data_IF_519695506789
#
_entry.id   IF_519695506789
#
_cell.length_a   1.000
_cell.length_b   1.000
_cell.length_c   1.000
_cell.angle_alpha   90.00
_cell.angle_beta   90.00
_cell.angle_gamma   90.00
#
_symmetry.space_group_name_H-M   'P 1'
#
loop_
_entity.id
_entity.type
_entity.pdbx_description
1 polymer ?
#
# COMPACT_ATOMS: atom_id res chain seq x y z
N UNK A 1 -2.68 26.12 6.56
CA UNK A 1 -2.25 25.17 7.62
C UNK A 1 -1.46 23.80 7.39
N UNK A 2 0.00 23.78 7.38
CA UNK A 2 1.05 22.53 7.36
C UNK A 2 0.69 21.83 8.46
N UNK A 3 0.39 20.33 8.22
CA UNK A 3 -0.08 19.54 8.86
C UNK A 3 0.88 18.55 9.43
N UNK A 4 1.69 18.37 10.84
CA UNK A 4 2.72 18.01 11.19
C UNK A 4 2.94 16.54 11.24
N UNK A 5 1.64 15.61 11.34
CA UNK A 5 1.64 14.50 11.27
C UNK A 5 1.92 13.26 10.15
N UNK A 6 2.21 12.00 10.36
CA UNK A 6 2.48 11.51 9.39
C UNK A 6 1.87 10.31 9.25
N UNK A 7 1.19 9.42 8.49
CA UNK A 7 0.71 7.68 8.39
C UNK A 7 -0.62 8.10 9.20
N UNK A 8 -0.98 9.10 9.43
CA UNK A 8 -2.27 9.36 9.86
C UNK A 8 -3.79 9.45 9.06
N UNK A 9 -3.63 9.43 7.86
CA UNK A 9 -4.27 9.51 6.80
C UNK A 9 -5.31 11.14 6.84
N UNK A 10 -4.57 12.17 7.78
CA UNK A 10 -5.39 13.14 7.59
C UNK A 10 -5.91 13.98 6.17
N UNK A 11 -5.06 13.69 4.92
CA UNK A 11 -5.45 13.90 3.79
C UNK A 11 -6.49 13.36 3.35
N UNK A 12 -6.71 12.20 3.08
CA UNK A 12 -8.00 11.62 3.25
C UNK A 12 -9.42 12.13 3.98
N UNK A 13 -9.11 11.96 5.54
CA UNK A 13 -9.93 12.96 6.06
C UNK A 13 -10.62 14.04 5.56
N UNK A 14 -9.48 15.47 5.38
CA UNK A 14 -10.06 16.35 5.07
C UNK A 14 -11.16 16.25 3.37
N UNK A 15 -10.26 15.34 2.40
CA UNK A 15 -11.05 15.34 1.58
C UNK A 15 -13.03 14.82 1.75
N UNK A 16 -12.70 13.38 2.73
CA UNK A 16 -14.07 12.70 3.21
C UNK A 16 -14.89 13.65 3.82
N UNK A 17 -14.65 14.53 4.71
CA UNK A 17 -15.50 15.81 5.21
C UNK A 17 -15.82 16.33 3.81
N UNK A 18 -15.14 17.12 3.30
CA UNK A 18 -15.85 18.10 1.98
C UNK A 18 -16.57 17.15 1.25
N UNK A 19 -16.48 16.21 1.12
CA UNK A 19 -17.81 15.15 0.45
C UNK A 19 -18.53 14.72 1.67
N UNK A 20 -19.28 14.88 2.36
CA UNK A 20 -20.40 15.05 3.76
C UNK A 20 -20.42 16.45 3.75
N UNK A 21 -19.45 17.56 3.77
CA UNK A 21 -20.21 18.88 3.17
C UNK A 21 -21.16 19.13 2.36
N UNK A 22 -20.88 18.08 1.68
CA UNK A 22 -21.64 18.26 -0.09
C UNK A 22 -22.70 17.15 0.08
N UNK A 23 -22.48 16.09 1.00
CA UNK A 23 -23.49 15.01 0.34
C UNK A 23 -25.57 15.31 -0.02
N UNK A 24 -25.56 16.16 -0.12
CA UNK A 24 -27.22 16.68 -0.70
C UNK A 24 -26.26 16.55 -2.67
N UNK A 25 -25.02 16.48 -2.62
CA UNK A 25 -25.18 16.90 -3.96
C UNK A 25 -23.60 16.84 -4.97
N UNK A 26 -23.64 15.02 -4.07
CA UNK A 26 -22.49 14.24 -4.10
C UNK A 26 -22.81 13.06 -3.94
N UNK A 27 -23.02 11.98 -4.76
CA UNK A 27 -23.94 10.53 -4.38
C UNK A 27 -22.11 9.86 -4.44
N UNK A 28 -22.72 8.94 -3.47
CA UNK A 28 -21.33 7.82 -3.17
C UNK A 28 -21.48 6.15 -3.04
N UNK A 29 -21.35 5.96 -3.82
CA UNK A 29 -22.26 4.31 -3.83
C UNK A 29 -20.86 3.78 -3.82
N UNK A 30 -20.50 2.66 -2.46
CA UNK A 30 -19.62 1.72 -2.52
C UNK A 30 -20.26 0.51 -2.53
N UNK A 31 -19.34 -0.68 -2.65
CA UNK A 31 -19.32 -2.21 -3.37
C UNK A 31 -20.25 -2.13 -4.76
N UNK A 32 -19.87 -1.22 -5.65
CA UNK A 32 -20.58 -0.90 -6.85
C UNK A 32 -19.20 -0.45 -7.77
N UNK A 33 -18.76 -1.63 -8.11
CA UNK A 33 -17.85 -2.16 -9.37
C UNK A 33 -17.99 -1.28 -10.62
N UNK A 34 -17.13 -0.85 -11.35
CA UNK A 34 -17.73 -0.40 -12.84
C UNK A 34 -16.83 -1.27 -13.41
N UNK A 35 -17.98 -1.47 -14.79
CA UNK A 35 -17.43 -3.02 -15.31
C UNK A 35 -16.94 -2.54 -17.05
N UNK A 36 -18.07 -1.75 -17.44
CA UNK A 36 -17.91 -1.23 -18.76
C UNK A 36 -18.19 0.17 -18.55
N UNK A 37 -17.95 1.05 -19.85
CA UNK A 37 -18.06 1.99 -20.65
C UNK A 37 -19.32 1.95 -20.98
N UNK A 38 -20.61 2.70 -21.81
CA UNK A 38 -21.49 2.93 -22.82
C UNK A 38 -20.70 3.84 -23.49
N UNK A 39 -20.45 3.18 -24.69
CA UNK A 39 -19.73 4.23 -25.42
C UNK A 39 -20.82 4.01 -26.90
N UNK A 40 -21.38 5.53 -27.86
CA UNK A 40 -22.36 5.77 -29.20
C UNK A 40 -21.24 5.11 -30.19
N UNK A 41 -21.76 3.98 -30.88
CA UNK A 41 -20.59 3.77 -31.90
C UNK A 41 -20.35 4.46 -33.15
N UNK A 42 -20.90 5.60 -33.01
CA UNK A 42 -20.72 5.99 -33.94
C UNK A 42 -20.09 7.13 -33.99
N UNK A 43 -20.70 8.39 -32.44
CA UNK A 43 -19.27 9.73 -32.64
C UNK A 43 -18.76 9.03 -31.64
N UNK A 44 -18.48 7.50 -30.91
CA UNK A 44 -17.49 7.44 -29.59
C UNK A 44 -17.39 8.41 -28.30
N UNK A 45 -18.76 9.04 -28.36
CA UNK A 45 -18.59 9.63 -27.08
C UNK A 45 -19.20 8.96 -26.08
N UNK A 46 -18.16 8.90 -24.85
CA UNK A 46 -19.05 8.31 -23.62
C UNK A 46 -20.38 8.52 -23.08
N UNK A 47 -21.20 8.01 -23.34
CA UNK A 47 -22.32 8.34 -22.49
C UNK A 47 -23.15 7.66 -20.82
N UNK A 48 -22.01 6.93 -20.75
CA UNK A 48 -22.13 6.32 -19.14
C UNK A 48 -21.66 5.43 -18.85
N UNK A 49 -21.85 4.65 -17.78
CA UNK A 49 -20.69 3.17 -17.33
C UNK A 49 -21.78 2.35 -16.64
N UNK A 50 -21.47 1.39 -17.34
CA UNK A 50 -22.17 -0.07 -16.50
C UNK A 50 -21.07 -0.30 -14.93
N UNK A 51 -22.24 -0.70 -13.86
CA UNK A 51 -21.78 -0.57 -12.79
C UNK A 51 -22.52 -2.41 -12.45
N UNK A 52 -21.71 -2.64 -11.08
CA UNK A 52 -22.50 -4.38 -10.40
C UNK A 52 -22.29 -3.48 -9.03
N UNK A 53 -23.52 -3.24 -8.67
CA UNK A 53 -23.88 -2.96 -7.29
C UNK A 53 -25.01 -4.01 -6.53
N UNK A 54 -24.49 -4.68 -5.35
CA UNK A 54 -24.94 -5.45 -4.66
C UNK A 54 -25.68 -6.86 -5.96
N UNK A 55 -24.07 -7.47 -6.38
CA UNK A 55 -25.14 -8.43 -7.50
C UNK A 55 -25.57 -7.94 -8.74
N UNK A 56 -26.34 -7.18 -8.54
CA UNK A 56 -26.95 -6.06 -10.19
C UNK A 56 -26.39 -5.53 -10.73
N UNK A 57 -26.44 -5.65 -12.15
CA UNK A 57 -26.05 -4.13 -13.13
C UNK A 57 -26.38 -3.35 -13.20
N UNK A 58 -26.31 -2.22 -13.35
CA UNK A 58 -27.13 -1.00 -13.73
C UNK A 58 -26.28 -0.09 -14.03
N UNK A 59 -26.96 0.40 -15.31
CA UNK A 59 -26.45 1.25 -16.38
C UNK A 59 -26.57 2.88 -15.87
N UNK A 60 -25.36 3.49 -15.52
CA UNK A 60 -25.35 4.99 -14.65
C UNK A 60 -25.25 5.70 -16.47
N UNK A 61 -26.01 6.19 -16.59
CA UNK A 61 -26.39 7.60 -17.65
C UNK A 61 -25.39 8.61 -17.02
N UNK A 62 -24.22 9.10 -17.55
CA UNK A 62 -23.57 10.04 -17.79
C UNK A 62 -23.45 12.06 -18.42
N UNK A 63 -24.80 12.67 -17.74
CA UNK A 63 -24.90 13.76 -19.27
C UNK A 63 -23.68 14.27 -19.39
N UNK A 64 -22.51 14.36 -18.67
CA UNK A 64 -21.50 15.46 -18.48
C UNK A 64 -20.08 14.68 -19.21
N UNK A 65 -19.99 12.88 -18.92
CA UNK A 65 -19.20 12.43 -19.05
C UNK A 65 -18.39 11.36 -17.97
N UNK A 66 -17.40 10.94 -18.25
CA UNK A 66 -17.20 9.46 -17.07
C UNK A 66 -15.63 9.96 -16.64
N UNK A 67 -15.21 10.18 -15.43
CA UNK A 67 -13.58 9.81 -15.06
C UNK A 67 -13.15 9.15 -14.34
N UNK A 68 -12.51 8.31 -14.76
CA UNK A 68 -11.71 7.32 -14.50
C UNK A 68 -10.40 7.51 -13.46
N UNK A 69 -10.33 6.85 -11.88
CA UNK A 69 -9.66 7.34 -11.03
C UNK A 69 -9.62 5.69 -10.37
N UNK A 70 -9.52 5.06 -10.78
CA UNK A 70 -9.56 3.53 -10.18
C UNK A 70 -8.13 2.92 -9.98
N UNK A 71 -6.85 3.37 -9.50
CA UNK A 71 -5.76 3.54 -9.29
C UNK A 71 -5.02 2.58 -10.53
N UNK A 72 -3.91 1.91 -9.75
CA UNK A 72 -3.19 1.11 -11.09
C UNK A 72 -3.32 -0.36 -11.16
N UNK A 73 -2.86 -1.49 -11.14
CA UNK A 73 -2.39 -2.69 -11.72
C UNK A 73 -1.77 -3.43 -10.94
N UNK A 74 -0.76 -3.05 -9.52
CA UNK A 74 0.01 -3.66 -8.81
C UNK A 74 -0.30 -5.07 -7.98
N UNK A 75 -1.42 -5.08 -7.91
CA UNK A 75 -2.44 -6.93 -7.52
C UNK A 75 -2.87 -7.41 -8.71
N UNK A 76 -2.01 -7.47 -9.96
CA UNK A 76 -2.83 -7.91 -10.80
C UNK A 76 -1.74 -8.69 -11.45
N UNK A 77 -1.67 -10.11 -11.44
CA UNK A 77 -0.34 -10.96 -11.50
C UNK A 77 -0.26 -10.50 -12.99
N UNK A 78 -0.90 -11.04 -13.81
CA UNK A 78 -0.54 -11.19 -15.64
C UNK A 78 -0.42 -9.48 -15.56
N UNK A 79 -0.52 -8.42 -15.30
CA UNK A 79 -0.18 -6.69 -16.21
C UNK A 79 0.88 -7.19 -15.07
N UNK A 80 1.48 -7.17 -13.82
CA UNK A 80 2.83 -7.64 -13.50
C UNK A 80 3.68 -7.99 -14.64
N UNK A 81 3.34 -9.41 -14.37
CA UNK A 81 4.06 -9.98 -15.23
C UNK A 81 4.40 -9.80 -16.42
N UNK A 82 3.03 -8.72 -17.64
CA UNK A 82 3.49 -8.89 -18.56
C UNK A 82 4.12 -7.59 -19.18
N UNK A 83 3.99 -6.82 -17.58
CA UNK A 83 4.48 -5.12 -18.31
C UNK A 83 5.25 -4.91 -17.16
N UNK A 84 5.49 -5.66 -16.27
CA UNK A 84 6.91 -5.15 -15.14
C UNK A 84 8.24 -5.94 -15.44
N UNK A 85 7.63 -7.28 -15.94
CA UNK A 85 8.67 -8.29 -15.79
C UNK A 85 8.87 -9.09 -15.07
N UNK A 86 8.54 -8.81 -13.27
CA UNK A 86 7.90 -9.00 -12.34
C UNK A 86 7.06 -10.59 -12.02
N UNK A 87 7.88 -11.55 -11.28
CA UNK A 87 7.30 -12.78 -11.24
C UNK A 87 5.82 -12.65 -10.32
N UNK A 88 6.00 -11.74 -9.06
CA UNK A 88 5.39 -11.39 -8.17
C UNK A 88 6.13 -10.25 -7.60
N UNK A 89 5.27 -9.48 -6.91
CA UNK A 89 5.26 -8.16 -6.33
C UNK A 89 4.24 -8.09 -5.23
N UNK A 90 5.08 -7.46 -3.91
CA UNK A 90 3.55 -7.57 -3.10
C UNK A 90 2.98 -5.97 -3.01
N UNK A 91 1.80 -5.45 -3.09
CA UNK A 91 1.34 -4.17 -2.67
C UNK A 91 1.96 -3.85 -1.26
N UNK A 92 2.02 -2.27 -1.16
CA UNK A 92 2.49 -1.78 0.09
C UNK A 92 0.94 -0.51 -0.21
N UNK A 93 0.36 -0.37 -0.99
CA UNK A 93 -0.78 0.11 -0.77
C UNK A 93 -2.44 -1.04 -0.84
N UNK A 94 -2.83 -0.27 -1.30
CA UNK A 94 -4.70 -1.28 -1.55
C UNK A 94 -4.19 -2.68 -2.25
N UNK A 95 -5.05 -3.77 -1.76
CA UNK A 95 -5.04 -4.93 -2.44
C UNK A 95 -6.04 -5.24 -3.55
N UNK A 96 -6.85 -3.97 -3.87
CA UNK A 96 -7.89 -3.84 -4.83
C UNK A 96 -7.23 -3.64 -6.29
N UNK A 97 -6.24 -2.71 -6.59
CA UNK A 97 -5.99 -2.40 -7.75
C UNK A 97 -5.32 -3.42 -8.28
N UNK A 98 -6.44 -3.76 -9.20
CA UNK A 98 -6.05 -5.07 -10.50
C UNK A 98 -6.25 -4.63 -12.07
N UNK A 99 -5.98 -2.93 -11.89
CA UNK A 99 -6.11 -2.71 -13.51
C UNK A 99 -7.71 -2.32 -13.86
N UNK A 100 -8.70 -2.78 -13.31
CA UNK A 100 -9.97 -2.57 -13.78
C UNK A 100 -10.61 -1.34 -14.75
N UNK A 101 -9.91 -0.26 -14.55
CA UNK A 101 -10.09 1.04 -15.21
C UNK A 101 -9.13 0.73 -16.71
N UNK A 102 -7.79 0.29 -16.80
CA UNK A 102 -7.43 0.21 -17.68
C UNK A 102 -8.16 -0.74 -19.15
N UNK A 103 -8.46 -1.69 -18.31
CA UNK A 103 -9.39 -2.47 -19.18
C UNK A 103 -10.31 -1.84 -19.42
N UNK A 104 -11.38 -1.56 -18.52
CA UNK A 104 -12.49 -0.27 -19.08
C UNK A 104 -12.29 0.48 -20.21
N UNK A 105 -10.91 1.35 -20.46
CA UNK A 105 -10.35 2.32 -21.04
C UNK A 105 -10.11 1.81 -22.29
N UNK A 106 -9.10 0.44 -22.26
CA UNK A 106 -9.00 -0.36 -23.54
C UNK A 106 -10.31 -0.28 -24.61
N UNK A 107 -11.05 -1.12 -23.71
CA UNK A 107 -12.17 -1.57 -24.71
C UNK A 107 -12.70 -0.75 -25.35
N UNK A 108 -12.74 0.44 -25.28
CA UNK A 108 -13.51 2.03 -26.16
C UNK A 108 -11.99 2.73 -26.82
N UNK A 109 -11.00 1.82 -27.22
CA UNK A 109 -10.32 2.08 -27.73
C UNK A 109 -8.52 3.16 -27.02
N UNK A 110 -8.88 3.53 -26.12
CA UNK A 110 -7.63 4.17 -25.07
C UNK A 110 -6.35 3.55 -25.68
N UNK A 111 -5.12 4.19 -25.85
CA UNK A 111 -4.01 3.94 -25.52
C UNK A 111 -3.30 3.83 -24.48
N UNK A 112 -2.53 2.88 -24.39
CA UNK A 112 -1.74 2.87 -22.84
C UNK A 112 -0.08 3.71 -22.65
N UNK A 113 0.00 4.01 -21.95
CA UNK A 113 1.70 4.81 -21.93
C UNK A 113 1.90 4.28 -20.51
N UNK A 114 3.51 4.19 -20.40
CA UNK A 114 4.27 4.38 -19.16
C UNK A 114 4.30 2.79 -18.57
N UNK A 115 3.45 1.70 -19.12
CA UNK A 115 3.39 0.50 -18.22
C UNK A 115 4.76 -0.27 -17.54
N UNK A 116 5.51 -0.06 -18.03
CA UNK A 116 6.43 -0.67 -16.99
C UNK A 116 7.15 -0.07 -15.85
N UNK A 117 6.49 1.10 -15.56
CA UNK A 117 6.63 1.93 -14.48
C UNK A 117 6.15 1.85 -13.57
N UNK A 118 6.97 1.66 -12.44
CA UNK A 118 6.14 1.31 -11.04
C UNK A 118 7.44 1.95 -9.80
N UNK A 119 6.72 2.28 -8.72
CA UNK A 119 7.81 2.65 -7.52
C UNK A 119 7.05 1.99 -6.72
N UNK A 120 8.42 1.45 -5.84
CA UNK A 120 8.43 0.55 -4.97
C UNK A 120 8.58 1.22 -3.13
N UNK A 121 8.72 0.96 -2.14
CA UNK A 121 9.07 1.59 -0.93
C UNK A 121 9.80 0.74 -0.34
N UNK A 122 10.40 1.17 1.42
CA UNK A 122 10.82 0.56 2.66
C UNK A 122 12.52 -0.22 2.23
N UNK A 123 12.24 -1.18 3.01
CA UNK A 123 13.79 -1.81 3.40
C UNK A 123 14.46 -1.70 2.68
N UNK A 124 15.96 -1.99 2.17
CA UNK A 124 16.34 -2.31 1.17
C UNK A 124 16.09 -2.33 0.15
N UNK A 125 15.99 -0.98 -0.96
CA UNK A 125 15.37 -0.48 -2.36
C UNK A 125 14.16 -0.92 -2.64
N UNK A 126 13.58 -1.26 -1.82
CA UNK A 126 11.31 -1.33 -1.87
C UNK A 126 11.62 -2.56 -1.86
N UNK A 127 11.94 -3.13 -0.82
CA UNK A 127 11.75 -4.52 -0.13
C UNK A 127 11.28 -4.64 1.19
N UNK A 128 10.06 -5.96 1.48
CA UNK A 128 9.42 -6.22 2.76
C UNK A 128 9.66 -7.99 2.65
N UNK A 129 9.75 -8.04 4.86
CA UNK A 129 9.62 -8.90 4.68
C UNK A 129 8.40 -10.27 3.97
N UNK A 130 8.72 -11.13 3.53
CA UNK A 130 8.13 -12.22 3.09
C UNK A 130 6.89 -12.23 3.37
N UNK A 131 5.61 -12.18 2.44
CA UNK A 131 4.32 -11.90 2.83
C UNK A 131 3.52 -12.64 1.74
N UNK A 132 2.51 -13.19 2.71
CA UNK A 132 1.73 -14.51 2.05
C UNK A 132 1.11 -13.94 0.82
N UNK A 133 0.46 -14.40 -0.29
CA UNK A 133 -0.07 -13.69 -1.45
C UNK A 133 -1.99 -13.21 -0.43
N UNK A 134 -2.49 -12.30 -1.48
CA UNK A 134 -3.32 -11.92 -1.24
C UNK A 134 -3.23 -11.14 0.42
N UNK A 135 -1.75 -10.49 0.53
CA UNK A 135 -1.47 -9.92 1.61
C UNK A 135 -1.10 -8.62 1.42
N UNK A 136 -1.31 -7.13 2.07
CA UNK A 136 -0.35 -5.99 1.89
C UNK A 136 0.76 -6.38 2.70
N UNK A 137 2.02 -5.85 2.05
CA UNK A 137 3.13 -5.40 3.13
C UNK A 137 3.52 -4.79 3.74
N UNK A 138 3.72 -5.19 5.16
CA UNK A 138 4.01 -4.15 6.11
C UNK A 138 4.77 -2.74 5.63
N UNK A 139 5.37 -2.11 5.61
CA UNK A 139 5.80 -0.78 5.32
C UNK A 139 6.97 -0.57 6.12
N UNK A 140 8.36 -0.25 6.07
CA UNK A 140 9.33 -0.42 7.35
C UNK A 140 10.49 0.20 6.04
N UNK A 141 10.65 1.66 6.59
CA UNK A 141 11.18 2.83 6.04
C UNK A 141 12.98 2.46 5.60
N UNK A 142 13.38 2.13 6.93
CA UNK A 142 14.40 1.66 6.84
C UNK A 142 14.77 0.89 8.42
N UNK A 143 16.41 0.25 8.70
CA UNK A 143 16.34 -0.50 9.97
C UNK A 143 18.02 -0.48 10.03
N UNK A 144 18.89 -0.36 10.58
CA UNK A 144 20.50 0.09 10.66
C UNK A 144 20.82 -1.51 10.88
N UNK A 145 19.84 -2.48 11.40
CA UNK A 145 20.06 -3.58 12.42
C UNK A 145 20.05 -4.63 10.56
N UNK A 146 19.72 -3.86 9.37
CA UNK A 146 19.26 -5.12 8.13
C UNK A 146 20.59 -4.15 6.88
N UNK A 147 21.13 -3.35 7.48
CA UNK A 147 22.24 -2.90 6.66
C UNK A 147 23.94 -2.48 7.28
N UNK A 148 23.80 -2.80 8.39
CA UNK A 148 25.25 -2.09 8.87
C UNK A 148 25.86 -3.58 9.73
N UNK A 149 26.85 -3.92 9.78
CA UNK A 149 27.31 -5.00 10.53
C UNK A 149 27.54 -6.44 9.51
N UNK A 150 27.84 -7.75 9.96
CA UNK A 150 27.65 -8.62 9.49
C UNK A 150 26.67 -9.10 8.93
N UNK A 151 26.03 -8.66 7.74
CA UNK A 151 24.78 -8.54 7.47
C UNK A 151 24.96 -8.35 5.82
N UNK A 152 24.04 -8.54 4.92
CA UNK A 152 23.99 -8.59 3.15
C UNK A 152 22.30 -9.54 3.00
N UNK A 153 22.63 -8.56 1.46
CA UNK A 153 20.97 -9.38 0.47
C UNK A 153 22.07 -9.92 -0.43
N UNK A 154 21.43 -11.03 -0.39
CA UNK A 154 21.39 -12.09 -2.02
C UNK A 154 20.42 -12.30 -2.59
N UNK A 155 20.43 -12.78 -3.81
CA UNK A 155 19.70 -12.94 -5.12
C UNK A 155 19.84 -14.43 -5.10
N UNK A 156 18.83 -15.09 -6.50
CA UNK A 156 19.02 -16.63 -6.42
C UNK A 156 20.27 -17.71 -6.50
N UNK A 157 21.41 -16.70 -7.15
CA UNK A 157 22.87 -17.29 -6.86
C UNK A 157 23.22 -17.56 -5.52
N UNK A 158 22.66 -17.09 -4.56
CA UNK A 158 23.46 -17.17 -3.14
C UNK A 158 24.62 -16.09 -3.21
N UNK A 159 24.65 -15.39 -4.07
CA UNK A 159 25.40 -13.43 -4.19
C UNK A 159 24.66 -12.58 -3.93
N UNK A 160 25.65 -11.50 -3.75
CA UNK A 160 25.00 -9.91 -3.51
C UNK A 160 24.74 -9.48 -4.79
N UNK A 161 24.04 -8.50 -4.92
CA UNK A 161 23.71 -8.06 -6.25
C UNK A 161 23.54 -6.61 -5.72
N UNK A 162 23.59 -5.60 -5.00
CA UNK A 162 23.33 -3.97 -4.91
C UNK A 162 24.25 -4.11 -3.63
N UNK A 163 24.42 -2.95 -3.81
CA UNK A 163 24.67 -2.06 -2.02
C UNK A 163 23.64 -1.78 -1.39
N UNK A 164 23.82 -2.19 -0.28
CA UNK A 164 22.13 -2.50 1.20
C UNK A 164 22.44 -1.23 1.81
N UNK A 165 23.64 -0.14 1.55
CA UNK A 165 23.45 1.16 2.16
C UNK A 165 23.26 2.02 1.57
N UNK A 166 22.86 1.45 -0.39
CA UNK A 166 23.21 2.73 -1.07
C UNK A 166 21.53 3.67 -0.69
N UNK A 167 21.09 4.82 -1.36
CA UNK A 167 20.11 5.84 -0.82
C UNK A 167 19.40 5.62 -2.07
N UNK A 168 18.20 5.15 -1.90
CA UNK A 168 17.25 4.77 -2.79
C UNK A 168 16.10 6.27 -3.39
N UNK A 169 15.57 6.16 -4.50
CA UNK A 169 14.58 7.07 -4.44
C UNK A 169 13.13 6.12 -4.95
N UNK A 170 12.38 5.79 -3.68
CA UNK A 170 11.02 5.07 -4.06
C UNK A 170 11.47 3.67 -4.88
N UNK A 171 12.89 2.84 -4.07
CA UNK A 171 13.37 1.47 -4.78
C UNK A 171 13.99 1.70 -5.91
N UNK A 172 14.11 2.84 -6.28
CA UNK A 172 15.17 3.14 -7.60
C UNK A 172 16.56 2.99 -7.24
N UNK A 173 17.15 2.55 -7.04
CA UNK A 173 18.89 2.90 -7.05
C UNK A 173 19.54 3.09 -8.39
N UNK A 174 21.04 3.68 -8.44
CA UNK A 174 21.68 4.41 -9.35
C UNK A 174 22.19 3.32 -10.25
N UNK A 175 21.31 3.13 -11.74
CA UNK A 175 22.40 2.32 -12.69
C UNK A 175 22.85 3.50 -13.66
N UNK A 176 24.21 3.31 -13.67
CA UNK A 176 24.73 4.36 -15.32
C UNK A 176 24.08 5.27 -15.74
N UNK A 177 23.80 5.96 -14.61
CA UNK A 177 23.10 7.31 -15.12
C UNK A 177 21.51 7.55 -15.29
N UNK A 178 20.97 6.37 -14.40
CA UNK A 178 19.52 6.45 -14.55
C UNK A 178 19.40 5.57 -13.02
N UNK A 179 17.97 6.07 -12.48
CA UNK A 179 17.82 5.52 -11.29
C UNK A 179 16.60 4.45 -11.84
N UNK A 180 16.65 3.12 -11.34
CA UNK A 180 16.05 2.26 -11.98
C UNK A 180 16.03 1.29 -10.74
N UNK A 181 14.48 0.72 -10.60
CA UNK A 181 14.42 -0.45 -9.71
C UNK A 181 14.60 -1.69 -9.52
N UNK A 182 15.72 -2.49 -8.63
CA UNK A 182 16.34 -3.69 -9.06
C UNK A 182 15.74 -4.43 -9.80
N UNK A 183 16.17 -5.21 -10.26
CA UNK A 183 15.85 -6.99 -11.14
C UNK A 183 15.03 -7.47 -9.84
N UNK A 184 14.17 -7.88 -9.93
CA UNK A 184 13.49 -8.77 -9.16
C UNK A 184 14.23 -10.61 -9.12
N UNK A 185 14.25 -10.46 -7.89
CA UNK A 185 15.04 -12.49 -7.53
C UNK A 185 13.58 -13.13 -7.19
N UNK A 186 13.52 -14.80 -7.07
CA UNK A 186 12.58 -15.51 -6.71
C UNK A 186 13.19 -16.15 -5.27
N UNK A 187 14.48 -15.97 -5.08
CA UNK A 187 14.94 -16.18 -3.53
C UNK A 187 15.81 -14.70 -2.94
N UNK A 188 15.45 -13.97 -2.69
CA UNK A 188 15.82 -12.87 -2.32
C UNK A 188 15.98 -12.99 -0.54
N UNK A 189 16.64 -13.12 -0.38
CA UNK A 189 17.44 -13.22 1.46
C UNK A 189 18.07 -12.57 1.89
N UNK A 190 18.26 -11.82 3.24
CA UNK A 190 19.06 -11.27 4.21
C UNK A 190 19.98 -12.24 4.71
N UNK A 191 21.16 -12.25 4.67
CA UNK A 191 22.01 -13.11 5.64
C UNK A 191 22.60 -12.58 6.58
N UNK A 192 22.71 -12.97 7.71
CA UNK A 192 23.24 -12.21 9.14
C UNK A 192 23.91 -13.55 9.54
N UNK A 193 24.88 -13.15 10.91
CA UNK A 193 25.77 -14.09 11.99
C UNK A 193 25.17 -14.22 13.36
N UNK A 194 25.17 -14.84 14.46
CA UNK A 194 24.89 -14.26 15.59
C UNK A 194 25.17 -13.67 16.23
N UNK A 195 26.06 -12.67 16.05
CA UNK A 195 26.38 -11.43 16.58
C UNK A 195 25.28 -9.98 16.07
N UNK A 196 25.31 -10.47 14.45
CA UNK A 196 24.49 -9.53 14.08
C UNK A 196 22.80 -9.54 14.44
N UNK A 197 22.62 -11.01 14.78
CA UNK A 197 21.32 -11.60 15.54
C UNK A 197 21.08 -10.66 16.73
N UNK A 198 22.19 -10.70 17.86
CA UNK A 198 22.00 -9.90 19.15
C UNK A 198 21.90 -8.81 19.13
N UNK A 199 22.48 -8.21 18.42
CA UNK A 199 22.37 -6.62 17.91
C UNK A 199 20.72 -6.13 17.69
N UNK A 200 20.38 -7.11 16.67
CA UNK A 200 19.06 -6.59 16.54
C UNK A 200 17.74 -7.30 17.39
N UNK A 201 18.52 -8.09 18.21
CA UNK A 201 17.37 -8.47 19.14
C UNK A 201 17.35 -7.65 20.33
N UNK A 202 19.00 -6.85 20.85
CA UNK A 202 18.71 -5.72 21.45
C UNK A 202 18.57 -4.22 21.05
N UNK A 203 18.01 -4.06 19.76
CA UNK A 203 17.53 -3.22 18.68
C UNK A 203 16.69 -3.60 17.79
N UNK A 204 14.75 -4.16 18.35
CA UNK A 204 14.36 -4.79 18.07
C UNK A 204 13.67 -4.28 16.94
N UNK A 205 13.42 -4.36 15.83
CA UNK A 205 12.78 -3.97 14.20
C UNK A 205 10.96 -4.09 14.58
N UNK A 206 10.42 -3.25 14.24
CA UNK A 206 9.03 -3.55 14.48
C UNK A 206 8.37 -4.18 13.37
N UNK A 207 8.72 -5.32 13.95
CA UNK A 207 8.24 -6.61 12.69
C UNK A 207 7.98 -7.96 13.60
N UNK A 208 6.64 -7.73 14.04
CA UNK A 208 6.16 -8.91 15.07
C UNK A 208 6.59 -10.34 14.60
N UNK A 209 6.75 -10.76 13.74
CA UNK A 209 7.04 -11.90 12.92
C UNK A 209 8.28 -12.40 12.87
N UNK A 210 9.23 -11.45 13.20
CA UNK A 210 10.70 -11.30 12.78
C UNK A 210 11.45 -12.58 12.46
N UNK A 211 11.57 -13.53 14.05
CA UNK A 211 11.69 -14.03 15.22
C UNK A 211 11.30 -15.24 14.07
N UNK A 212 9.85 -15.85 14.22
CA UNK A 212 9.37 -16.49 13.36
C UNK A 212 9.54 -17.36 12.14
N UNK A 213 10.04 -15.99 11.33
CA UNK A 213 10.44 -16.38 9.74
C UNK A 213 11.95 -16.64 10.05
N UNK A 214 12.95 -16.66 10.85
CA UNK A 214 14.07 -16.83 10.62
C UNK A 214 14.38 -18.35 10.05
N UNK A 215 15.46 -18.47 9.33
CA UNK A 215 15.81 -19.47 9.42
C UNK A 215 17.13 -20.04 9.74
N UNK A 216 17.58 -20.78 10.95
CA UNK A 216 18.60 -20.83 11.68
C UNK A 216 19.63 -21.91 11.31
N UNK A 217 21.23 -21.99 10.92
CA UNK A 217 22.01 -22.87 10.74
C UNK A 217 22.68 -22.71 10.68
N UNK A 218 23.92 -24.35 11.25
CA UNK A 218 25.25 -24.08 12.13
C UNK A 218 26.79 -23.45 11.13
N UNK A 219 26.26 -23.82 9.76
CA UNK A 219 27.03 -23.32 8.88
C UNK A 219 26.34 -22.96 7.87
N UNK A 220 27.13 -22.05 6.67
CA UNK A 220 26.74 -21.35 5.71
C UNK A 220 26.22 -22.48 4.52
N UNK A 221 26.60 -23.57 3.99
CA UNK A 221 26.26 -24.30 3.68
C UNK A 221 24.70 -25.29 3.93
N UNK A 222 24.62 -25.71 5.24
CA UNK A 222 23.60 -25.78 5.32
C UNK A 222 22.37 -24.73 5.72
N UNK A 223 22.54 -23.49 5.45
CA UNK A 223 21.91 -22.43 5.39
C UNK A 223 21.48 -22.42 3.73
N UNK A 224 22.28 -22.45 3.19
CA UNK A 224 22.26 -22.46 1.59
C UNK A 224 21.10 -23.72 1.02
N UNK A 225 21.47 -24.74 2.03
CA UNK A 225 20.54 -26.07 1.52
C UNK A 225 19.02 -25.39 2.16
N UNK A 226 18.76 -24.85 3.41
CA UNK A 226 18.22 -24.73 3.82
C UNK A 226 16.90 -23.81 3.01
N UNK A 227 17.20 -22.82 2.51
CA UNK A 227 17.15 -21.73 1.97
C UNK A 227 17.17 -22.01 0.07
N UNK A 228 17.22 -23.39 -0.39
CA UNK A 228 17.54 -23.81 -1.46
C UNK A 228 18.39 -22.48 -2.69
N UNK A 229 19.81 -22.27 -2.22
CA UNK A 229 20.14 -21.44 -3.15
C UNK A 229 21.57 -22.35 -3.40
N UNK A 230 22.65 -21.54 -4.10
CA UNK A 230 24.18 -22.69 -3.78
C UNK A 230 24.79 -22.36 -3.05
N UNK A 231 25.34 -23.25 -2.31
CA UNK A 231 25.79 -23.80 -1.29
C UNK A 231 27.58 -22.89 -1.58
N UNK A 232 28.08 -23.53 -2.71
CA UNK A 232 29.40 -22.90 -3.19
C UNK A 232 28.92 -21.23 -3.24
N UNK A 233 27.57 -20.81 -3.82
CA UNK A 233 27.69 -19.53 -4.07
C UNK A 233 27.30 -18.43 -2.80
N UNK A 234 26.99 -18.96 -1.85
CA UNK A 234 26.84 -18.29 -0.29
C UNK A 234 27.99 -18.51 -0.22
N UNK A 235 28.97 -19.23 0.12
CA UNK A 235 30.40 -19.61 0.91
C UNK A 235 31.27 -18.62 0.21
N UNK A 236 31.13 -18.44 -1.31
CA UNK A 236 31.79 -17.66 -1.86
C UNK A 236 31.72 -16.30 -1.45
N UNK A 237 30.33 -16.07 -1.33
CA UNK A 237 30.13 -14.44 -1.16
C UNK A 237 30.69 -14.12 0.50
N UNK A 238 30.25 -15.22 1.23
CA UNK A 238 30.84 -14.78 2.47
C UNK A 238 32.04 -14.65 2.85
N UNK A 239 32.75 -15.59 2.18
CA UNK A 239 33.81 -15.32 2.04
C UNK A 239 34.96 -13.76 1.73
N UNK A 240 34.18 -13.46 0.40
CA UNK A 240 34.43 -12.27 -0.37
C UNK A 240 34.46 -11.20 0.48
N UNK A 241 32.86 -11.19 1.30
CA UNK A 241 32.52 -10.18 2.22
C UNK A 241 32.87 -9.59 3.07
N UNK A 242 33.77 -10.79 3.77
CA UNK A 242 34.58 -11.05 5.08
C UNK A 242 36.07 -10.51 4.58
N UNK A 243 36.39 -11.04 3.57
CA UNK A 243 38.01 -10.12 2.77
C UNK A 243 37.75 -8.69 2.83
N UNK A 244 36.54 -7.86 2.37
CA UNK A 244 36.13 -6.55 1.73
C UNK A 244 35.90 -5.79 2.97
N UNK A 245 35.34 -6.72 4.04
CA UNK A 245 35.33 -6.14 5.33
C UNK A 245 36.26 -5.54 6.16
N UNK A 246 37.59 -6.80 5.71
CA UNK A 246 38.49 -6.83 6.88
C UNK A 246 40.20 -6.01 6.44
N UNK A 247 39.94 -5.73 4.51
CA UNK A 247 40.76 -4.79 3.85
C UNK A 247 40.11 -3.19 3.72
N UNK A 248 38.56 -2.94 4.26
CA UNK A 248 38.22 -1.55 4.12
C UNK A 248 37.70 -1.24 2.71
N UNK A 249 37.29 -1.62 2.28
CA UNK A 249 37.04 -1.67 0.38
C UNK A 249 36.29 -2.54 0.22
N UNK A 250 34.80 -2.29 -0.17
CA UNK A 250 34.26 -2.94 -1.10
C UNK A 250 34.29 -2.98 -2.84
N UNK A 251 34.82 -3.63 -3.25
CA UNK A 251 34.95 -3.75 -4.66
C UNK A 251 33.51 -4.23 -5.56
N UNK A 252 32.77 -4.84 -5.39
CA UNK A 252 31.24 -5.34 -5.42
C UNK A 252 30.45 -4.42 -6.19
N UNK A 253 30.16 -3.81 -4.68
CA UNK A 253 29.27 -2.86 -4.74
C UNK A 253 29.47 -1.50 -4.34
N UNK A 254 30.19 -1.09 -3.83
CA UNK A 254 31.37 0.06 -3.40
C UNK A 254 30.08 0.79 -1.85
N UNK A 255 29.65 -0.41 -1.07
CA UNK A 255 29.37 -0.20 0.16
C UNK A 255 30.38 0.68 0.89
N UNK A 256 29.76 1.38 2.09
CA UNK A 256 31.03 2.15 2.79
C UNK A 256 31.50 1.24 4.01
N UNK A 257 32.93 0.71 3.87
CA UNK A 257 33.15 -0.13 4.69
C UNK A 257 33.14 0.17 6.17
N UNK A 258 33.33 1.09 6.66
CA UNK A 258 32.41 1.36 8.22
C UNK A 258 31.13 0.58 8.34
N UNK A 259 30.21 0.72 7.26
CA UNK A 259 29.33 -0.20 7.56
C UNK A 259 29.46 -1.69 7.58
N UNK A 260 30.65 -2.33 7.21
CA UNK A 260 31.03 -3.84 6.98
C UNK A 260 31.41 -4.10 8.47
N UNK A 261 31.32 -5.44 8.80
CA UNK A 261 32.13 -6.04 9.78
C UNK A 261 31.59 -7.78 9.23
N UNK A 262 33.08 -8.08 9.32
CA UNK A 262 33.39 -9.84 8.67
C UNK A 262 32.09 -10.74 10.03
N UNK A 263 31.91 -11.58 9.12
CA UNK A 263 31.08 -12.86 9.94
C UNK A 263 31.86 -13.22 10.88
N UNK A 264 31.21 -13.53 12.15
CA UNK A 264 32.02 -14.30 13.46
C UNK A 264 31.10 -16.36 13.02
N UNK A 265 31.87 -16.80 13.40
CA UNK A 265 31.54 -18.30 13.80
C UNK A 265 30.41 -18.01 14.07
N UNK A 266 29.44 -19.47 13.60
CA UNK A 266 27.85 -19.59 13.86
C UNK A 266 27.61 -19.14 14.86
N UNK A 267 25.73 -19.53 14.62
CA UNK A 267 25.13 -19.89 13.69
C UNK A 267 24.76 -18.77 12.90
N UNK A 268 24.20 -19.10 11.92
CA UNK A 268 23.98 -18.24 10.43
C UNK A 268 22.87 -18.31 10.54
N UNK A 269 21.83 -17.09 10.21
CA UNK A 269 20.57 -16.87 9.82
C UNK A 269 20.39 -16.37 8.60
N UNK A 270 18.94 -16.52 8.09
CA UNK A 270 18.53 -15.94 6.89
C UNK A 270 16.98 -15.68 6.83
N UNK A 271 17.07 -14.17 6.11
CA UNK A 271 15.00 -14.27 6.48
C UNK A 271 14.70 -13.83 5.31
N UNK A 272 13.75 -14.36 4.54
CA UNK A 272 12.92 -14.13 3.25
C UNK A 272 12.45 -12.53 3.59
N UNK A 273 12.76 -11.99 1.66
CA UNK A 273 12.56 -10.41 1.67
C UNK A 273 11.51 -10.98 0.39
N UNK A 274 10.94 -9.63 0.05
CA UNK A 274 9.91 -9.76 -0.69
C UNK A 274 10.29 -8.38 -1.65
N UNK A 275 10.37 -8.41 -3.22
CA UNK A 275 9.25 -7.25 -3.92
C UNK A 275 8.40 -6.47 -3.71
N UNK A 276 8.54 -5.07 -3.53
CA UNK A 276 7.47 -4.72 -3.30
C UNK A 276 6.84 -3.91 -4.56
N UNK A 277 6.24 -3.25 -3.98
CA UNK A 277 5.09 -1.94 -5.23
C UNK A 277 4.06 -1.22 -4.25
N UNK A 278 4.65 -0.18 -4.37
CA UNK A 278 3.79 0.97 -3.74
C UNK A 278 2.55 1.81 -4.97
N UNK A 279 3.10 1.72 -5.71
CA UNK A 279 2.00 2.25 -7.11
C UNK A 279 2.46 1.72 -8.54
N UNK A 280 1.91 2.20 -9.72
CA UNK A 280 1.99 1.31 -10.81
C UNK A 280 1.72 2.61 -11.70
N UNK A 281 2.67 3.20 -12.60
CA UNK A 281 2.10 4.59 -13.34
C UNK A 281 1.65 4.32 -14.64
N UNK A 282 1.82 3.32 -15.11
CA UNK A 282 0.94 2.65 -16.63
C UNK A 282 -0.54 2.48 -16.22
N UNK A 283 -1.24 3.28 -17.86
CA UNK A 283 -2.28 3.05 -18.12
C UNK A 283 -3.02 4.09 -19.44
N UNK A 284 -3.64 4.38 -19.59
CA UNK A 284 -4.22 5.01 -20.42
C UNK A 284 -3.74 6.41 -20.85
N UNK A 285 -3.72 7.10 -21.35
CA UNK A 285 -2.62 8.03 -21.79
C UNK A 285 -4.12 9.28 -21.74
N UNK A 286 -3.51 10.01 -21.20
CA UNK A 286 -4.36 11.60 -21.01
C UNK A 286 -3.49 12.86 -21.78
N UNK A 287 -4.18 13.81 -22.03
CA UNK A 287 -3.75 14.88 -22.33
C UNK A 287 -3.46 16.39 -21.48
N UNK A 288 -3.47 17.59 -21.68
CA UNK A 288 -3.57 18.31 -20.65
C UNK A 288 -4.81 18.85 -20.06
N UNK A 289 -5.94 18.43 -20.76
CA UNK A 289 -7.16 18.57 -20.24
C UNK A 289 -7.97 17.23 -19.99
N UNK A 290 -6.68 16.54 -19.12
CA UNK A 290 -7.07 15.05 -18.65
C UNK A 290 -8.32 14.33 -19.56
N UNK A 291 -8.27 14.22 -20.58
CA UNK A 291 -9.21 13.79 -21.77
C UNK A 291 -8.35 12.54 -22.13
N UNK A 292 -8.95 11.07 -22.25
CA UNK A 292 -8.50 10.11 -22.38
C UNK A 292 -8.26 9.80 -23.67
N UNK A 293 -6.53 9.40 -24.19
CA UNK A 293 -6.58 9.46 -25.97
C UNK A 293 -6.81 8.38 -26.10
N UNK A 294 -7.51 7.88 -27.87
CA UNK A 294 -7.21 6.87 -28.43
C UNK A 294 -5.97 6.25 -28.82
N UNK A 295 -5.78 5.18 -30.09
CA UNK A 295 -4.76 5.15 -30.50
C UNK A 295 -4.26 5.96 -31.61
N UNK A 296 -5.00 6.82 -32.07
CA UNK A 296 -4.82 7.80 -32.70
C UNK A 296 -4.22 9.29 -32.46
N UNK A 297 -4.11 8.96 -31.24
CA UNK A 297 -3.61 10.17 -30.61
C UNK A 297 -4.97 11.44 -30.21
N UNK A 298 -6.59 10.84 -30.87
CA UNK A 298 -7.41 11.81 -30.59
C UNK A 298 -8.61 11.19 -29.28
N UNK A 299 -8.62 12.79 -28.59
CA UNK A 299 -9.77 12.44 -27.02
C UNK A 299 -10.51 11.80 -27.10
N UNK A 300 -11.07 10.77 -26.64
CA UNK A 300 -12.13 10.01 -26.08
C UNK A 300 -13.10 10.74 -25.97
N UNK A 301 -14.43 11.34 -26.85
CA UNK A 301 -15.21 11.99 -26.24
C UNK A 301 -15.83 11.92 -24.87
N UNK A 302 -15.67 12.56 -23.81
CA UNK A 302 -16.55 12.59 -22.65
C UNK A 302 -16.07 11.38 -21.82
N UNK A 303 -14.72 10.88 -22.39
CA UNK A 303 -13.80 10.38 -21.29
C UNK A 303 -12.31 10.88 -20.55
N UNK A 304 -12.24 10.95 -19.42
CA UNK A 304 -11.47 11.24 -18.42
C UNK A 304 -10.75 10.37 -17.43
N UNK A 305 -9.21 10.96 -17.34
CA UNK A 305 -8.49 9.71 -16.12
C UNK A 305 -7.31 11.15 -15.47
N UNK A 306 -7.55 10.54 -13.87
CA UNK A 306 -6.40 11.31 -13.20
C UNK A 306 -5.74 10.17 -12.25
N UNK A 307 -4.54 10.61 -11.52
CA UNK A 307 -4.47 9.87 -10.93
C UNK A 307 -3.23 8.66 -11.11
N UNK A 308 -3.20 7.43 -10.58
CA UNK A 308 -2.17 6.80 -10.79
C UNK A 308 -2.72 5.89 -12.23
N UNK A 309 -3.87 5.80 -12.34
CA UNK A 309 -4.57 5.54 -13.53
C UNK A 309 -3.57 5.91 -14.91
N UNK A 310 -2.81 5.84 -15.26
CA UNK A 310 -1.85 6.29 -16.46
C UNK A 310 -1.06 7.32 -15.92
N UNK A 311 -0.11 7.63 -15.06
CA UNK A 311 0.41 8.58 -14.25
C UNK A 311 1.36 9.15 -15.36
N UNK A 312 1.44 11.18 -14.93
CA UNK A 312 3.01 11.38 -15.70
C UNK A 312 3.94 11.45 -15.42
N UNK A 313 4.21 10.80 -13.95
CA UNK A 313 5.50 10.51 -13.66
C UNK A 313 6.24 9.13 -14.18
N UNK A 314 6.85 9.58 -15.20
CA UNK A 314 7.72 7.95 -15.59
C UNK A 314 9.01 8.16 -15.57
N UNK A 315 9.38 6.84 -15.35
CA UNK A 315 10.66 6.35 -14.94
C UNK A 315 11.59 6.94 -13.73
N UNK A 316 10.87 8.12 -13.30
CA UNK A 316 11.45 8.92 -11.68
C UNK A 316 10.47 9.67 -11.09
N UNK A 317 10.39 9.26 -9.50
CA UNK A 317 9.86 9.72 -8.81
C UNK A 317 10.14 11.10 -8.75
N UNK A 318 9.35 11.81 -8.32
CA UNK A 318 9.43 13.36 -7.94
C UNK A 318 8.56 13.43 -6.46
N UNK A 319 9.00 13.18 -5.59
CA UNK A 319 8.43 13.26 -4.23
C UNK A 319 7.20 14.08 -4.32
N UNK A 320 6.55 13.59 -3.50
CA UNK A 320 5.08 13.68 -3.37
C UNK A 320 4.26 14.08 -4.88
N UNK A 321 4.85 13.55 -5.93
CA UNK A 321 3.99 13.34 -7.19
C UNK A 321 2.57 13.07 -7.11
N UNK A 322 2.69 11.40 -6.81
CA UNK A 322 1.75 10.96 -6.48
C UNK A 322 0.34 11.35 -6.09
N UNK A 323 0.50 11.91 -5.14
CA UNK A 323 -0.14 12.58 -4.53
C UNK A 323 -1.17 14.08 -4.95
N UNK A 324 0.00 14.80 -5.46
CA UNK A 324 -0.15 15.79 -6.25
C UNK A 324 -1.20 16.40 -7.67
N UNK A 325 -0.29 14.62 -8.12
CA UNK A 325 -1.33 14.10 -9.34
C UNK A 325 -2.57 14.00 -9.65
N UNK A 326 -2.87 13.42 -7.98
CA UNK A 326 -4.69 12.45 -7.79
C UNK A 326 -5.09 14.23 -7.62
N UNK A 327 -4.73 14.71 -6.86
CA UNK A 327 -5.60 15.83 -6.83
C UNK A 327 -5.73 17.11 -7.76
N UNK A 328 -4.57 17.47 -8.52
CA UNK A 328 -4.57 18.42 -9.59
C UNK A 328 -5.48 17.99 -11.16
N UNK A 329 -5.30 16.59 -11.23
CA UNK A 329 -5.40 15.93 -12.26
C UNK A 329 -6.98 15.36 -12.02
N UNK A 330 -7.59 15.52 -10.60
CA UNK A 330 -8.82 14.97 -10.17
C UNK A 330 -9.50 16.26 -10.37
N UNK A 331 -9.08 17.53 -9.80
CA UNK A 331 -9.25 18.73 -10.11
C UNK A 331 -9.71 19.21 -11.99
N UNK A 332 -9.02 18.83 -12.57
CA UNK A 332 -8.71 19.16 -13.90
C UNK A 332 -9.78 18.65 -15.05
N UNK A 333 -9.95 16.89 -14.14
CA UNK A 333 -11.28 16.06 -14.97
C UNK A 333 -12.74 16.62 -14.29
N UNK A 334 -12.78 16.88 -13.59
CA UNK A 334 -13.75 17.44 -12.77
C UNK A 334 -14.12 18.27 -13.58
N UNK A 335 -13.48 19.98 -13.77
CA UNK A 335 -13.78 21.24 -14.39
C UNK A 335 -14.30 20.78 -15.98
N UNK A 336 -13.16 20.17 -16.95
CA UNK A 336 -13.60 19.67 -18.38
C UNK A 336 -14.61 19.22 -18.54
N UNK A 337 -15.00 18.27 -17.29
CA UNK A 337 -16.10 17.08 -17.53
C UNK A 337 -17.44 18.21 -17.47
N UNK A 338 -17.28 18.81 -15.89
CA UNK A 338 -18.50 19.72 -16.09
C UNK A 338 -18.69 20.79 -16.71
N UNK A 339 -17.98 21.25 -17.86
CA UNK A 339 -17.71 22.10 -18.78
C UNK A 339 -18.55 21.65 -20.11
N UNK A 340 -18.69 20.02 -19.89
CA UNK A 340 -19.07 20.00 -21.70
C UNK A 340 -21.00 19.88 -21.44
N UNK A 341 -21.71 20.43 -22.56
CA UNK A 341 -22.77 20.43 -22.94
C UNK A 341 -23.28 18.82 -22.52
N UNK A 342 -24.21 19.12 -21.87
CA UNK A 342 -25.32 17.75 -21.84
C UNK A 342 -25.80 17.28 -23.05
N UNK A 343 -25.73 15.93 -22.59
CA UNK A 343 -26.42 14.67 -23.88
C UNK A 343 -27.31 15.05 -23.42
N UNK A 344 -28.69 14.64 -24.46
CA UNK A 344 -29.52 15.09 -24.42
C UNK A 344 -30.58 13.75 -24.32
N UNK A 345 -30.17 13.04 -23.37
CA UNK A 345 -30.91 11.88 -23.05
C UNK A 345 -31.34 11.73 -21.91
N UNK A 346 -32.46 11.07 -20.98
CA UNK A 346 -33.15 10.59 -20.25
C UNK A 346 -32.90 9.52 -19.60
N UNK A 347 -32.12 9.39 -18.33
CA UNK A 347 -32.45 7.87 -17.77
C UNK A 347 -33.65 7.48 -17.40
N UNK A 348 -34.13 6.54 -17.18
CA UNK A 348 -35.45 5.86 -16.99
C UNK A 348 -35.90 5.85 -15.39
N UNK A 349 -34.71 5.94 -14.67
CA UNK A 349 -34.92 5.80 -12.82
C UNK A 349 -33.89 6.93 -12.41
N UNK A 350 -34.22 7.73 -11.51
CA UNK A 350 -33.11 8.77 -10.53
C UNK A 350 -32.75 8.00 -10.02
N UNK A 351 -31.19 7.71 -9.66
CA UNK A 351 -30.87 6.84 -8.46
C UNK A 351 -29.70 8.14 -7.96
N UNK A 352 -30.44 9.47 -7.24
CA UNK A 352 -30.12 10.22 -6.70
C UNK A 352 -30.28 10.67 -5.50
N UNK A 353 -29.29 11.14 -4.93
CA UNK A 353 -29.43 11.24 -3.26
C UNK A 353 -29.29 10.50 -2.23
N UNK A 354 -28.18 9.54 -2.67
CA UNK A 354 -27.21 8.27 -2.18
C UNK A 354 -26.24 8.48 -1.97
N UNK A 355 -26.06 8.56 -0.56
CA UNK A 355 -24.45 8.77 -0.11
C UNK A 355 -23.89 7.80 0.93
N UNK A 356 -23.49 6.91 0.66
CA UNK A 356 -22.81 5.88 1.84
C UNK A 356 -21.92 6.08 2.62
N UNK A 357 -21.12 7.45 2.44
CA UNK A 357 -20.33 7.51 2.73
C UNK A 357 -20.96 7.93 4.35
N UNK A 358 -22.01 8.58 4.20
CA UNK A 358 -22.76 9.30 5.25
C UNK A 358 -22.86 7.93 6.52
N UNK A 359 -23.52 6.75 6.35
CA UNK A 359 -23.35 5.70 7.23
C UNK A 359 -21.70 5.37 8.02
N UNK A 360 -21.15 5.49 7.67
CA UNK A 360 -19.75 5.48 7.84
C UNK A 360 -20.04 6.45 9.21
N UNK A 361 -20.65 7.52 9.67
CA UNK A 361 -21.01 8.64 10.99
C UNK A 361 -21.97 7.92 11.67
N UNK A 362 -23.11 7.47 11.34
CA UNK A 362 -23.95 6.92 12.14
C UNK A 362 -23.20 5.91 13.07
N UNK A 363 -24.01 6.35 14.68
CA UNK A 363 -23.77 5.25 15.82
C UNK A 363 -24.86 4.14 15.64
N UNK A 364 -25.13 3.09 15.78
CA UNK A 364 -26.15 2.16 15.79
C UNK A 364 -26.81 1.94 17.76
N UNK A 365 -27.67 1.33 17.28
CA UNK A 365 -28.40 1.22 19.05
C UNK A 365 -27.89 0.49 19.52
N UNK A 366 -27.04 0.47 20.48
CA UNK A 366 -26.58 -0.52 21.06
C UNK A 366 -26.41 -0.95 22.64
N UNK A 367 -26.81 -2.20 22.76
CA UNK A 367 -27.47 -2.65 24.11
C UNK A 367 -25.96 -2.53 25.16
N UNK A 368 -25.90 -2.14 26.36
CA UNK A 368 -24.92 -2.28 27.10
C UNK A 368 -25.68 -3.06 28.25
N UNK A 369 -25.16 -3.55 29.30
CA UNK A 369 -24.77 -4.43 29.92
C UNK A 369 -24.53 -3.41 31.43
N UNK A 370 -24.55 -4.27 32.41
CA UNK A 370 -23.74 -3.68 33.73
C UNK A 370 -22.52 -3.88 33.58
N UNK A 371 -21.81 -2.59 34.20
CA UNK A 371 -20.37 -2.62 33.92
C UNK A 371 -19.72 -2.47 32.76
N UNK A 372 -20.68 -1.95 31.71
CA UNK A 372 -20.37 -1.70 30.20
C UNK A 372 -20.74 -0.35 29.63
N UNK A 373 -19.86 0.79 29.12
CA UNK A 373 -19.80 1.83 28.34
C UNK A 373 -19.29 1.26 27.28
N UNK A 374 -20.05 2.76 26.54
CA UNK A 374 -19.75 2.90 25.21
C UNK A 374 -18.31 4.16 25.48
N UNK A 375 -17.51 4.19 24.02
CA UNK A 375 -16.52 5.18 23.85
C UNK A 375 -16.25 5.04 22.46
N UNK A 376 -16.32 6.32 21.84
CA UNK A 376 -16.02 6.67 20.25
C UNK A 376 -14.74 7.15 19.63
N UNK A 377 -14.11 7.00 18.74
CA UNK A 377 -13.28 8.51 18.08
C UNK A 377 -13.48 8.13 16.51
N UNK A 378 -12.98 9.20 16.10
CA UNK A 378 -12.80 9.56 15.05
C UNK A 378 -11.71 9.55 14.23
N UNK A 379 -10.78 9.09 15.32
CA UNK A 379 -9.29 9.00 14.57
C UNK A 379 -8.73 7.84 13.97
N UNK A 380 -9.71 7.31 13.23
CA UNK A 380 -10.07 6.10 12.04
C UNK A 380 -10.02 6.32 10.86
N UNK A 381 -9.33 5.84 9.70
CA UNK A 381 -9.45 6.41 8.44
C UNK A 381 -11.08 6.21 7.93
N UNK A 382 -11.99 4.99 8.44
CA UNK A 382 -13.59 4.47 7.95
C UNK A 382 -14.34 5.65 8.26
N UNK A 383 -14.36 6.37 9.22
CA UNK A 383 -15.21 7.06 9.63
C UNK A 383 -15.66 7.05 11.67
N UNK A 384 -16.50 6.96 12.08
CA UNK A 384 -16.35 7.28 13.58
C UNK A 384 -16.10 4.86 13.99
N UNK A 385 -15.71 4.89 14.84
CA UNK A 385 -15.53 3.69 15.46
C UNK A 385 -15.85 3.83 17.07
N UNK A 386 -17.07 2.70 17.19
CA UNK A 386 -17.15 2.31 18.78
C UNK A 386 -17.05 1.11 19.09
N UNK A 387 -16.41 1.16 20.75
CA UNK A 387 -16.00 0.34 21.68
C UNK A 387 -16.76 0.30 22.72
N UNK A 388 -16.95 -1.09 23.32
CA UNK A 388 -18.05 -1.18 24.15
C UNK A 388 -17.03 -2.03 25.18
N UNK A 389 -16.54 -1.02 26.43
CA UNK A 389 -15.54 -1.36 27.32
C UNK A 389 -16.36 -2.15 28.93
N UNK A 390 -16.25 -3.27 29.15
CA UNK A 390 -16.58 -4.05 30.10
C UNK A 390 -15.30 -3.09 31.53
N UNK A 391 -15.67 -2.44 32.37
CA UNK A 391 -14.76 -2.07 33.34
C UNK A 391 -15.33 -1.77 34.65
N UNK A 392 -14.67 -3.06 35.87
CA UNK A 392 -15.11 -3.32 36.75
C UNK A 392 -13.79 -3.03 37.64
N UNK A 393 -14.07 -3.21 39.08
CA UNK A 393 -13.12 -3.26 39.89
C UNK A 393 -12.04 -2.98 39.72
N UNK A 394 -11.96 -1.51 39.23
CA UNK A 394 -10.79 -0.52 38.44
C UNK A 394 -10.05 -1.05 37.79
N UNK A 395 -10.19 -1.90 36.86
CA UNK A 395 -9.62 -2.59 35.49
C UNK A 395 -10.60 -3.05 34.21
N UNK A 396 -9.91 -3.07 33.34
CA UNK A 396 -10.47 -2.99 31.91
C UNK A 396 -10.69 -4.46 31.77
N UNK A 397 -11.46 -5.21 31.87
CA UNK A 397 -12.44 -6.77 31.79
C UNK A 397 -12.31 -6.85 30.34
N UNK A 398 -12.76 -6.47 29.50
CA UNK A 398 -13.37 -6.27 27.93
C UNK A 398 -13.35 -5.15 27.41
N UNK A 399 -12.68 -5.65 25.97
CA UNK A 399 -12.97 -4.28 25.00
C UNK A 399 -13.28 -5.16 24.12
N UNK A 400 -14.74 -4.72 23.48
CA UNK A 400 -15.38 -4.85 21.80
C UNK A 400 -15.68 -4.17 21.25
N UNK A 401 -15.16 -4.07 19.58
CA UNK A 401 -15.18 -3.15 18.91
C UNK A 401 -16.41 -3.60 17.97
N UNK A 402 -17.23 -3.08 18.67
CA UNK A 402 -19.23 -2.93 18.33
C UNK A 402 -19.69 -2.27 16.84
N UNK A 403 -18.47 -1.18 16.34
CA UNK A 403 -18.91 -0.49 15.01
C UNK A 403 -17.75 0.08 14.89
N UNK A 404 -17.17 -0.42 13.46
CA UNK A 404 -16.47 0.36 12.68
C UNK A 404 -16.68 0.19 11.28
N UNK A 405 -15.95 1.63 10.40
CA UNK A 405 -15.93 1.27 9.21
C UNK A 405 -14.45 0.97 7.95
N UNK A 406 -13.19 0.61 9.12
CA UNK A 406 -11.99 0.49 8.68
C UNK A 406 -11.95 -0.71 7.45
N UNK A 407 -11.00 -0.78 6.83
CA UNK A 407 -11.02 -1.15 5.52
C UNK A 407 -10.24 -3.11 5.97
N UNK A 408 -11.10 -3.72 5.59
CA UNK A 408 -10.76 -5.18 6.20
C UNK A 408 -9.25 -5.71 6.07
N UNK A 409 -8.05 -4.90 5.13
CA UNK A 409 -7.10 -5.05 4.52
C UNK A 409 -6.24 -4.24 5.81
N UNK A 410 -5.97 -3.10 6.07
CA UNK A 410 -5.53 -2.39 6.91
C UNK A 410 -5.96 -2.82 8.51
N UNK A 411 -6.95 -1.95 8.55
CA UNK A 411 -7.59 -1.93 10.03
C UNK A 411 -7.96 -3.17 11.22
N UNK A 412 -8.02 -4.61 9.86
CA UNK A 412 -8.62 -5.17 10.41
C UNK A 412 -7.62 -5.96 12.02
N UNK A 413 -6.79 -6.37 11.65
CA UNK A 413 -5.36 -6.27 12.50
C UNK A 413 -5.42 -5.54 13.95
N UNK A 414 -5.39 -4.49 13.88
CA UNK A 414 -5.28 -3.77 15.12
C UNK A 414 -6.84 -4.10 15.55
N UNK A 415 -8.12 -3.90 15.16
CA UNK A 415 -9.21 -4.46 15.93
C UNK A 415 -9.54 -5.67 16.38
N UNK A 416 -8.28 -6.48 15.64
CA UNK A 416 -8.14 -7.94 16.78
C UNK A 416 -7.24 -8.17 18.12
N UNK A 417 -6.40 -7.35 17.44
CA UNK A 417 -5.13 -7.38 18.60
C UNK A 417 -5.34 -6.17 19.46
N UNK A 418 -5.37 -4.98 18.84
CA UNK A 418 -5.19 -3.64 20.50
C UNK A 418 -6.22 -3.94 21.48
N UNK A 419 -7.41 -4.47 21.35
CA UNK A 419 -8.24 -4.86 22.38
C UNK A 419 -7.69 -5.59 23.45
N UNK A 420 -7.13 -6.61 22.94
CA UNK A 420 -6.53 -7.83 23.25
C UNK A 420 -5.05 -7.11 24.46
N UNK A 421 -4.09 -6.76 23.44
CA UNK A 421 -2.77 -5.88 24.45
C UNK A 421 -3.54 -4.84 25.51
N UNK A 422 -4.76 -3.96 25.30
CA UNK A 422 -5.30 -3.26 26.18
C UNK A 422 -5.65 -3.84 27.12
N UNK A 423 -6.18 -4.94 27.53
CA UNK A 423 -6.74 -5.96 28.26
C UNK A 423 -5.90 -6.38 28.80
N UNK A 424 -5.14 -7.31 28.42
CA UNK A 424 -3.37 -7.52 29.08
C UNK A 424 -2.50 -6.80 30.05
N UNK A 425 -2.83 -5.93 29.26
CA UNK A 425 -1.62 -5.06 29.71
C UNK A 425 -2.78 -3.87 30.77
N UNK A 426 -4.13 -4.24 31.38
CA UNK A 426 -5.43 -3.12 31.69
C UNK A 426 -4.82 -1.71 31.28
N UNK A 427 -4.60 -1.44 30.31
CA UNK A 427 -4.02 0.42 29.74
C UNK A 427 -4.80 0.63 28.62
N UNK A 428 -4.86 1.39 27.90
CA UNK A 428 -4.79 2.19 26.84
C UNK A 428 -3.62 2.28 26.28
N UNK A 429 -2.26 2.49 26.79
CA UNK A 429 -1.09 2.43 26.54
C UNK A 429 -0.37 1.34 25.97
N UNK A 430 -0.79 0.97 25.00
CA UNK A 430 -0.28 -0.31 24.39
C UNK A 430 0.61 -0.31 22.57
N UNK A 431 1.45 -1.17 22.53
CA UNK A 431 1.87 -0.76 21.13
C UNK A 431 0.85 -0.65 20.13
N UNK A 432 1.06 0.56 19.14
CA UNK A 432 0.24 0.47 17.76
C UNK A 432 0.51 -1.17 16.85
N UNK A 433 -0.12 -1.67 16.09
CA UNK A 433 0.31 -2.32 14.76
C UNK A 433 0.80 -1.68 13.98
N UNK A 434 1.54 -2.33 13.34
CA UNK A 434 2.92 -1.62 12.01
C UNK A 434 1.69 -1.70 11.18
N UNK A 435 1.98 -0.50 9.61
CA UNK A 435 0.67 0.04 9.27
C UNK A 435 -0.74 0.05 9.14
N UNK A 436 -1.15 0.39 10.54
CA UNK A 436 -2.16 0.07 11.25
C UNK A 436 -2.37 1.25 11.98
N UNK A 437 -1.29 2.41 12.21
CA UNK A 437 -1.91 3.27 13.29
C UNK A 437 -3.12 4.55 13.35
N UNK A 438 -3.56 4.34 12.60
CA UNK A 438 -4.61 5.11 12.56
C UNK A 438 -5.84 4.29 13.50
N UNK A 439 -6.22 3.33 12.98
CA UNK A 439 -7.01 2.40 13.31
C UNK A 439 -7.01 2.08 15.06
N UNK A 440 -5.36 1.95 14.99
CA UNK A 440 -4.59 1.58 16.38
C UNK A 440 -5.24 2.84 17.20
N UNK A 441 -4.66 3.89 17.32
CA UNK A 441 -5.27 4.68 17.61
C UNK A 441 -6.51 5.53 17.82
N UNK A 442 -7.82 5.30 17.10
CA UNK A 442 -8.87 5.01 17.57
C UNK A 442 -9.49 4.43 18.27
N UNK A 443 -8.69 2.67 18.44
CA UNK A 443 -9.65 1.95 19.41
C UNK A 443 -9.10 2.60 20.70
N UNK A 444 -7.72 3.20 20.72
CA UNK A 444 -7.18 3.55 21.94
C UNK A 444 -7.74 4.59 22.63
N UNK A 445 -8.02 5.58 21.71
CA UNK A 445 -9.40 6.77 21.88
C UNK A 445 -10.58 6.54 22.31
N UNK A 446 -11.09 5.84 21.67
CA UNK A 446 -12.52 5.47 21.70
C UNK A 446 -12.70 4.59 23.41
N UNK A 447 -11.57 3.51 23.66
CA UNK A 447 -11.97 2.82 25.30
C UNK A 447 -11.34 3.90 26.06
N UNK A 448 -10.56 5.17 26.06
CA UNK A 448 -10.34 6.66 26.50
C UNK A 448 -11.50 7.13 26.95
N UNK A 449 -12.59 6.97 25.97
CA UNK A 449 -13.27 8.09 26.03
C UNK A 449 -14.79 7.41 27.17
N UNK A 450 -14.99 5.61 26.06
CA UNK A 450 -15.58 4.91 27.72
C UNK A 450 -15.40 4.43 29.02
N UNK A 451 -14.02 4.84 29.27
CA UNK A 451 -13.88 4.82 30.93
C UNK A 451 -13.75 6.30 31.29
N UNK A 452 -13.91 7.34 30.40
CA UNK A 452 -14.02 8.51 30.97
C UNK A 452 -15.51 8.89 31.27
N UNK A 453 -16.33 8.49 30.46
CA UNK A 453 -17.72 8.33 30.41
C UNK A 453 -18.46 7.10 30.84
N UNK A 454 -17.42 7.04 32.55
CA UNK A 454 -17.95 6.14 33.02
C UNK A 454 -19.23 5.93 34.26
#
# INVERSE_FOLDING_TARGET
>A
MVHNGWFDAALWKILRQKILDRKDKIDVWYNARGLHLIQDPISKTIKGAQILKTGQKINVFAKKGVILTTGGFENNKEMVQNYLGASKLSPLGSIYNKGDGIKIAQEVGAKLWHMHNYESLGLLHGLSFDTPEGERSELILSFPGLNNGSVFMIADDGKRYFNETESNRHGHIFSHSMWRIPRTNEKPYIIFDQKQYEYIQDNPIPYDQFNEKLVKADTISELAEKIGVSATGLEEQVALFNQEANDGRDVQFGRDSKTMKAFSEGPYYAIKMMYNVLNTQGGPQRNVKAEILNVNDEPIPHLYGAGELGGICANQYQGGGNLAECLIWGKIAGEQAAANESLDETASDKYNGINELVDGNKVDDIELGKDQYLGSSEAGIGGKLVVRVTYSDNAIKKVEVVQDHESEDVGKRALELIPQRIVEKNSVDVDAISGASATSRAIKEAVKDAIENR
#
